data_IF_794421907508
#
_entry.id   IF_794421907508
#
_cell.length_a   1.000
_cell.length_b   1.000
_cell.length_c   1.000
_cell.angle_alpha   90.00
_cell.angle_beta   90.00
_cell.angle_gamma   90.00
#
_symmetry.space_group_name_H-M   'P 1'
#
loop_
_entity.id
_entity.type
_entity.pdbx_description
1 polymer ?
#
# COMPACT_ATOMS: atom_id res chain seq x y z
N UNK A 1 4.54 -8.88 -27.25
CA UNK A 1 4.76 -7.24 -26.59
C UNK A 1 4.45 -7.52 -25.35
N UNK A 2 5.57 -7.02 -24.46
CA UNK A 2 5.16 -7.26 -23.09
C UNK A 2 4.26 -6.37 -22.29
N UNK A 3 3.54 -7.56 -21.37
CA UNK A 3 2.55 -6.92 -20.62
C UNK A 3 3.35 -5.76 -19.98
N UNK A 4 2.91 -4.50 -19.81
CA UNK A 4 3.49 -3.44 -18.90
C UNK A 4 3.80 -3.51 -17.88
N UNK A 5 4.41 -3.32 -16.73
CA UNK A 5 4.49 -3.75 -15.61
C UNK A 5 4.33 -2.82 -14.80
N UNK A 6 4.43 -2.82 -13.36
CA UNK A 6 3.79 -1.52 -12.64
C UNK A 6 4.09 -0.35 -13.11
N UNK A 7 3.28 0.93 -13.26
CA UNK A 7 3.96 1.91 -13.32
C UNK A 7 4.98 2.47 -12.10
N UNK A 8 5.89 3.44 -12.22
CA UNK A 8 6.90 4.06 -11.75
C UNK A 8 6.26 5.26 -10.83
N UNK A 9 6.50 5.91 -9.79
CA UNK A 9 6.03 7.19 -9.36
C UNK A 9 6.00 8.19 -10.32
N UNK A 10 7.30 7.76 -11.35
CA UNK A 10 7.29 9.30 -12.40
C UNK A 10 6.19 9.14 -13.11
N UNK A 11 6.28 7.70 -13.64
CA UNK A 11 4.91 7.60 -14.72
C UNK A 11 3.85 7.95 -14.41
N UNK A 12 3.23 7.63 -13.14
CA UNK A 12 2.17 7.96 -12.47
C UNK A 12 2.14 9.19 -12.29
N UNK A 13 2.75 10.15 -12.08
CA UNK A 13 2.90 11.76 -12.02
C UNK A 13 3.04 12.47 -13.29
N UNK A 14 3.66 11.49 -14.42
CA UNK A 14 3.14 12.03 -15.45
C UNK A 14 1.77 11.62 -16.27
N UNK A 15 1.31 10.87 -15.89
CA UNK A 15 -0.47 10.57 -16.78
C UNK A 15 -0.74 11.44 -15.95
N UNK A 16 -0.64 11.74 -14.44
CA UNK A 16 -1.62 12.61 -13.70
C UNK A 16 -1.63 13.99 -14.06
N UNK A 17 -0.32 14.75 -14.21
CA UNK A 17 0.22 15.80 -15.36
C UNK A 17 -0.61 15.63 -17.10
N UNK A 18 -0.87 14.44 -17.31
CA UNK A 18 -1.13 14.24 -18.94
C UNK A 18 -2.99 14.84 -18.82
N UNK A 19 -3.99 13.59 -17.57
CA UNK A 19 -4.99 14.46 -17.68
C UNK A 19 -5.22 15.70 -17.34
N UNK A 20 -4.72 16.12 -16.54
CA UNK A 20 -4.77 17.65 -15.84
C UNK A 20 -4.76 19.06 -16.74
N UNK A 21 -3.72 18.56 -18.13
CA UNK A 21 -3.36 19.20 -19.36
C UNK A 21 -4.41 19.13 -20.21
N UNK A 22 -4.98 17.92 -20.52
CA UNK A 22 -5.62 17.57 -21.17
C UNK A 22 -7.41 18.37 -20.90
N UNK A 23 -7.36 18.40 -19.57
CA UNK A 23 -8.28 18.43 -19.37
C UNK A 23 -8.60 19.84 -19.13
N UNK A 24 -7.46 20.85 -18.70
CA UNK A 24 -7.30 22.33 -19.12
C UNK A 24 -7.72 22.95 -20.22
N UNK A 25 -7.28 22.33 -21.60
CA UNK A 25 -6.97 22.67 -22.87
C UNK A 25 -8.72 22.55 -22.94
N UNK A 26 -9.51 21.90 -22.69
CA UNK A 26 -10.98 21.93 -22.67
C UNK A 26 -11.74 23.05 -21.78
N UNK A 27 -11.30 23.50 -21.07
CA UNK A 27 -11.54 24.24 -20.10
C UNK A 27 -11.93 25.72 -20.75
N UNK A 28 -12.40 26.64 -20.67
CA UNK A 28 -12.21 28.17 -20.37
C UNK A 28 -11.33 28.61 -19.49
N UNK A 29 -11.03 30.20 -20.40
CA UNK A 29 -9.77 30.60 -20.12
C UNK A 29 -10.10 31.08 -18.47
N UNK A 30 -9.71 31.03 -17.57
CA UNK A 30 -9.64 31.39 -16.45
C UNK A 30 -10.23 30.15 -15.09
N UNK A 31 -10.65 29.21 -15.60
CA UNK A 31 -11.34 28.01 -14.79
C UNK A 31 -10.12 28.32 -13.28
N UNK A 32 -11.28 27.83 -12.46
CA UNK A 32 -10.47 28.07 -11.17
C UNK A 32 -10.62 26.47 -10.55
N UNK A 33 -11.20 25.29 -11.00
CA UNK A 33 -11.09 24.59 -10.25
C UNK A 33 -11.60 23.02 -11.76
N UNK A 34 -10.72 21.85 -11.65
CA UNK A 34 -10.90 20.98 -12.41
C UNK A 34 -11.21 19.99 -11.65
N UNK A 35 -12.54 18.88 -11.60
CA UNK A 35 -12.74 17.93 -11.13
C UNK A 35 -13.12 16.52 -11.63
N UNK A 36 -12.50 15.34 -11.70
CA UNK A 36 -12.54 14.53 -12.20
C UNK A 36 -12.54 13.03 -11.56
N UNK A 37 -13.82 12.51 -11.82
CA UNK A 37 -13.99 10.89 -10.54
C UNK A 37 -14.07 10.52 -11.56
N UNK A 38 -13.51 9.23 -11.12
CA UNK A 38 -13.71 7.87 -12.03
C UNK A 38 -13.74 6.67 -11.29
N UNK A 39 -14.82 6.05 -11.58
CA UNK A 39 -15.34 5.12 -10.70
C UNK A 39 -14.95 3.56 -11.73
N UNK A 40 -14.64 2.73 -11.65
CA UNK A 40 -14.37 1.54 -12.24
C UNK A 40 -14.60 -0.03 -11.92
N UNK A 41 -15.34 -0.94 -11.80
CA UNK A 41 -15.13 -2.18 -11.75
C UNK A 41 -15.58 -3.01 -13.23
N UNK A 42 -14.31 -3.92 -13.06
CA UNK A 42 -14.46 -4.93 -14.81
C UNK A 42 -14.13 -3.97 -16.04
N UNK A 43 -15.70 -4.42 -16.97
CA UNK A 43 -15.63 -3.43 -17.89
C UNK A 43 -16.40 -2.29 -17.50
N UNK A 44 -17.21 -2.58 -16.24
CA UNK A 44 -18.24 -0.79 -16.15
C UNK A 44 -17.50 0.12 -15.67
N UNK A 45 -17.56 1.14 -16.28
CA UNK A 45 -16.62 2.38 -16.35
C UNK A 45 -17.67 3.38 -15.87
N UNK A 46 -17.77 4.53 -14.69
CA UNK A 46 -18.19 5.93 -15.27
C UNK A 46 -16.90 6.81 -14.85
N UNK A 47 -16.99 7.75 -15.36
CA UNK A 47 -16.66 8.78 -15.43
C UNK A 47 -17.05 10.51 -15.46
N UNK A 48 -16.74 11.69 -14.37
CA UNK A 48 -17.60 12.58 -14.31
C UNK A 48 -15.92 13.61 -15.11
N UNK A 49 -16.45 14.82 -15.08
CA UNK A 49 -15.60 15.64 -15.31
C UNK A 49 -16.49 16.86 -14.74
N UNK A 50 -16.18 17.68 -14.10
CA UNK A 50 -16.66 18.99 -13.65
C UNK A 50 -15.60 19.88 -13.84
N UNK A 51 -15.96 21.06 -14.44
CA UNK A 51 -15.80 22.53 -14.69
C UNK A 51 -15.84 23.35 -13.82
N UNK A 52 -14.96 24.19 -12.69
CA UNK A 52 -15.44 25.32 -12.03
C UNK A 52 -15.03 27.05 -13.20
N UNK A 53 -15.77 27.50 -13.25
CA UNK A 53 -15.29 28.45 -14.54
C UNK A 53 -15.10 29.92 -13.86
N UNK A 54 -14.68 31.01 -14.29
CA UNK A 54 -13.55 32.08 -13.77
C UNK A 54 -15.38 32.87 -12.89
N UNK A 55 -15.94 32.96 -12.96
CA UNK A 55 -17.43 32.91 -12.40
C UNK A 55 -17.86 32.35 -10.84
N UNK A 56 -17.43 31.25 -11.03
CA UNK A 56 -17.23 29.93 -9.76
C UNK A 56 -18.54 29.83 -9.87
N UNK A 57 -18.86 29.21 -11.32
CA UNK A 57 -20.33 28.53 -11.62
C UNK A 57 -19.35 26.98 -11.79
N UNK A 58 -20.61 26.16 -11.38
CA UNK A 58 -19.81 24.62 -11.70
C UNK A 58 -20.34 23.97 -13.11
N UNK A 59 -19.99 23.19 -13.75
CA UNK A 59 -20.76 22.72 -14.90
C UNK A 59 -20.30 21.06 -15.29
N UNK A 60 -20.65 20.60 -16.12
CA UNK A 60 -19.53 19.19 -16.14
C UNK A 60 -19.88 19.36 -17.90
N UNK A 61 -18.40 18.25 -17.97
CA UNK A 61 -18.74 18.24 -19.23
C UNK A 61 -18.08 16.72 -19.62
N UNK A 62 -18.46 16.40 -20.63
CA UNK A 62 -18.33 15.13 -21.34
C UNK A 62 -16.88 14.46 -21.07
N UNK A 63 -16.81 13.40 -20.52
CA UNK A 63 -15.42 12.82 -20.64
C UNK A 63 -14.60 12.67 -22.14
N UNK A 64 -13.32 13.14 -22.03
CA UNK A 64 -12.95 12.94 -23.57
C UNK A 64 -12.32 11.39 -23.80
N UNK A 65 -12.65 10.77 -24.85
CA UNK A 65 -12.13 9.44 -24.79
C UNK A 65 -10.55 9.34 -24.43
N UNK A 66 -9.68 9.99 -24.16
CA UNK A 66 -7.90 9.88 -24.30
C UNK A 66 -8.12 10.02 -22.40
N UNK A 67 -8.99 10.83 -21.93
CA UNK A 67 -8.76 10.53 -20.71
C UNK A 67 -9.21 9.50 -19.49
N UNK A 68 -10.48 8.69 -20.31
CA UNK A 68 -10.49 7.69 -19.72
C UNK A 68 -9.59 6.54 -20.33
N UNK A 69 -8.98 6.42 -21.39
CA UNK A 69 -7.78 5.81 -21.61
C UNK A 69 -6.83 5.90 -20.78
N UNK A 70 -6.44 7.20 -20.29
CA UNK A 70 -5.18 7.48 -19.26
C UNK A 70 -5.29 7.56 -17.95
N UNK A 71 -6.95 7.27 -17.35
CA UNK A 71 -7.58 6.86 -16.28
C UNK A 71 -6.97 5.10 -16.09
N UNK A 72 -7.57 4.18 -17.66
CA UNK A 72 -7.55 3.06 -17.60
C UNK A 72 -5.98 2.56 -17.96
N UNK A 73 -4.93 3.14 -18.07
CA UNK A 73 -4.11 3.08 -17.92
C UNK A 73 -3.01 3.10 -16.26
N UNK A 74 -3.70 3.96 -15.65
CA UNK A 74 -3.22 4.66 -14.50
C UNK A 74 -3.90 3.45 -13.41
N UNK A 75 -4.98 2.95 -13.54
CA UNK A 75 -5.74 1.82 -12.80
C UNK A 75 -4.88 0.40 -12.94
N UNK A 76 -4.35 -0.11 -14.13
CA UNK A 76 -3.97 -1.23 -14.41
C UNK A 76 -2.50 -1.40 -14.15
N UNK A 77 -1.52 0.33 -14.44
CA UNK A 77 -0.43 0.32 -13.69
C UNK A 77 -0.33 0.69 -12.47
N UNK A 78 -1.43 0.63 -11.67
CA UNK A 78 -1.34 0.61 -9.97
C UNK A 78 -2.03 -0.28 -9.34
N UNK A 79 -1.91 -1.54 -10.30
CA UNK A 79 -2.21 -2.94 -9.75
C UNK A 79 -1.24 -3.03 -8.96
N UNK A 80 -1.61 -3.55 -8.10
CA UNK A 80 -0.64 -4.93 -6.90
C UNK A 80 -1.09 -6.17 -6.92
N UNK A 81 -0.14 -6.61 -7.08
CA UNK A 81 -0.92 -9.02 -7.09
C UNK A 81 -1.27 -8.65 -5.66
N UNK A 82 -2.22 -9.65 -5.35
CA UNK A 82 -3.10 -9.63 -4.08
C UNK A 82 -3.64 -9.16 -3.75
N UNK A 83 -3.51 -7.52 -3.95
CA UNK A 83 -4.46 -6.28 -3.70
C UNK A 83 -5.33 -5.72 -4.56
N UNK A 84 -5.37 -6.05 -5.50
CA UNK A 84 -5.69 -5.54 -6.56
C UNK A 84 -5.67 -4.10 -6.94
N UNK A 85 -6.64 -3.16 -7.27
CA UNK A 85 -6.43 -1.63 -7.91
C UNK A 85 -7.12 -0.64 -7.13
N UNK A 86 -7.20 0.20 -6.81
CA UNK A 86 -8.66 1.68 -6.93
C UNK A 86 -9.45 1.23 -7.38
N UNK A 87 -10.92 1.44 -6.88
CA UNK A 87 -12.31 1.28 -7.32
C UNK A 87 -12.68 2.33 -7.65
N UNK A 88 -12.36 3.50 -7.36
CA UNK A 88 -12.55 5.04 -7.30
C UNK A 88 -10.99 6.02 -7.30
N UNK A 89 -11.11 6.78 -8.71
CA UNK A 89 -10.05 7.79 -8.37
C UNK A 89 -10.80 8.79 -8.57
N UNK A 90 -10.33 10.16 -7.99
CA UNK A 90 -10.75 11.76 -7.55
C UNK A 90 -9.63 12.69 -8.02
N UNK A 91 -9.38 12.51 -8.82
CA UNK A 91 -8.43 14.37 -8.99
C UNK A 91 -9.18 15.44 -9.46
N UNK A 92 -7.80 16.82 -8.88
CA UNK A 92 -8.96 18.02 -8.88
C UNK A 92 -7.41 18.76 -8.84
N UNK A 93 -7.79 19.43 -9.47
CA UNK A 93 -6.69 20.51 -10.27
C UNK A 93 -7.49 21.63 -10.24
N UNK A 94 -6.50 22.60 -9.81
CA UNK A 94 -6.84 24.02 -9.05
C UNK A 94 -5.03 25.07 -9.13
N UNK A 95 -5.56 26.01 -10.11
CA UNK A 95 -4.22 26.63 -10.43
C UNK A 95 -3.37 27.22 -9.55
N UNK A 96 -4.01 27.59 -8.27
CA UNK A 96 -3.40 27.84 -6.95
C UNK A 96 -2.96 27.46 -5.87
N UNK A 97 -4.38 26.15 -5.88
CA UNK A 97 -3.91 25.09 -4.79
C UNK A 97 -3.11 23.94 -5.04
N UNK A 98 -2.62 23.94 -6.31
CA UNK A 98 -2.05 22.48 -7.10
C UNK A 98 -3.02 21.52 -7.49
N UNK A 99 -2.73 20.65 -7.45
CA UNK A 99 -3.03 19.02 -7.67
C UNK A 99 -3.61 18.02 -6.37
N UNK A 100 -4.49 17.46 -6.56
CA UNK A 100 -5.12 16.25 -5.22
C UNK A 100 -5.38 15.33 -5.96
N UNK A 101 -5.23 14.38 -5.25
CA UNK A 101 -5.81 13.33 -5.77
C UNK A 101 -5.44 11.99 -4.96
N UNK A 102 -7.37 11.21 -4.37
CA UNK A 102 -7.45 10.03 -3.99
C UNK A 102 -8.25 9.40 -4.88
N UNK A 103 -7.15 7.95 -4.17
CA UNK A 103 -7.46 6.93 -4.52
C UNK A 103 -8.24 6.12 -3.81
N UNK A 104 -9.75 5.22 -4.19
CA UNK A 104 -10.52 3.95 -2.95
C UNK A 104 -10.33 2.80 -3.28
N UNK A 105 -9.55 1.67 -2.83
CA UNK A 105 -9.25 0.53 -2.88
C UNK A 105 -10.72 -0.06 -2.74
N UNK A 106 -10.95 0.33 -1.38
CA UNK A 106 -11.90 -0.88 -0.76
C UNK A 106 -13.52 -0.18 -0.36
N UNK A 107 -13.61 0.94 -0.49
CA UNK A 107 -15.04 1.69 -0.07
C UNK A 107 -15.57 1.26 -1.71
N UNK A 108 -16.79 1.35 -1.69
CA UNK A 108 -17.75 0.89 -2.79
C UNK A 108 -18.02 2.00 -3.14
N UNK A 109 -17.92 2.17 -4.36
CA UNK A 109 -18.43 3.71 -5.26
C UNK A 109 -19.42 3.60 -5.17
N UNK A 110 -19.83 5.20 -5.25
CA UNK A 110 -21.47 5.97 -5.41
C UNK A 110 -21.59 5.44 -7.23
N UNK A 111 -22.39 4.37 -7.42
CA UNK A 111 -22.38 4.13 -8.49
C UNK A 111 -23.47 5.08 -9.32
N UNK A 112 -23.85 5.39 -10.32
CA UNK A 112 -24.97 5.62 -11.01
C UNK A 112 -26.11 5.19 -10.98
N UNK A 113 -25.51 3.49 -12.10
CA UNK A 113 -25.88 2.50 -12.66
C UNK A 113 -25.07 1.46 -11.65
N UNK A 114 -25.98 0.61 -11.13
CA UNK A 114 -25.23 -0.38 -10.23
C UNK A 114 -24.86 -1.62 -11.37
N UNK A 115 -23.54 -1.44 -10.99
CA UNK A 115 -22.99 -3.05 -11.74
C UNK A 115 -23.48 -3.93 -11.73
N UNK A 116 -23.58 -5.30 -12.79
CA UNK A 116 -24.26 -6.45 -12.18
C UNK A 116 -22.97 -7.15 -12.00
N UNK A 117 -23.21 -8.18 -10.82
CA UNK A 117 -22.67 -8.92 -10.35
C UNK A 117 -20.90 -9.65 -11.06
N UNK A 118 -21.97 -10.05 -12.46
CA UNK A 118 -20.43 -10.37 -13.88
C UNK A 118 -19.01 -9.13 -13.40
N UNK A 119 -19.56 -7.69 -13.45
CA UNK A 119 -18.42 -6.43 -13.19
C UNK A 119 -17.41 -6.99 -12.18
N UNK A 120 -17.69 -7.50 -10.80
CA UNK A 120 -17.12 -7.91 -10.30
C UNK A 120 -16.17 -8.86 -9.74
N UNK A 121 -16.87 -9.68 -10.82
CA UNK A 121 -16.20 -11.26 -10.92
C UNK A 121 -15.34 -11.06 -12.01
N UNK A 122 -15.49 -10.24 -13.20
CA UNK A 122 -14.56 -9.64 -13.76
C UNK A 122 -13.18 -8.54 -13.27
N UNK A 123 -13.44 -7.67 -12.63
CA UNK A 123 -12.94 -7.15 -11.88
C UNK A 123 -11.90 -7.69 -10.79
N UNK A 124 -12.34 -8.82 -10.23
CA UNK A 124 -11.21 -10.20 -9.50
C UNK A 124 -10.54 -11.11 -10.61
N UNK A 125 -11.02 -10.88 -11.71
CA UNK A 125 -10.30 -11.87 -12.74
C UNK A 125 -9.24 -10.80 -13.73
N UNK A 126 -9.44 -9.89 -13.25
CA UNK A 126 -8.14 -9.08 -14.25
C UNK A 126 -7.51 -7.88 -13.23
N UNK A 127 -7.52 -8.34 -11.97
CA UNK A 127 -7.13 -7.22 -10.70
C UNK A 127 -6.97 -8.52 -9.73
N UNK A 128 -6.86 -9.64 -9.73
CA UNK A 128 -6.80 -10.55 -8.84
C UNK A 128 -6.24 -9.89 -7.28
N UNK A 129 -7.44 -10.37 -6.27
CA UNK A 129 -7.19 -9.84 -4.82
C UNK A 129 -7.27 -11.17 -3.78
N UNK A 130 -6.19 -11.16 -3.16
CA UNK A 130 -6.75 -12.35 -1.77
C UNK A 130 -7.18 -11.53 -1.26
N UNK A 131 -8.07 -13.36 -0.18
CA UNK A 131 -9.29 -13.17 0.13
C UNK A 131 -9.45 -12.56 1.31
N UNK A 132 -8.28 -11.93 2.13
CA UNK A 132 -8.21 -10.75 3.13
C UNK A 132 -8.53 -9.38 2.54
N UNK A 133 -8.15 -8.52 1.08
CA UNK A 133 -8.48 -7.92 0.65
C UNK A 133 -9.65 -7.11 -0.42
N UNK A 134 -10.51 -8.49 0.00
CA UNK A 134 -11.76 -8.22 -0.56
C UNK A 134 -12.86 -8.07 0.08
N UNK A 135 -13.11 -7.20 0.34
CA UNK A 135 -14.50 -6.17 1.09
C UNK A 135 -15.36 -7.23 1.46
N UNK A 136 -16.53 -7.31 2.07
CA UNK A 136 -17.34 -8.03 2.48
C UNK A 136 -18.68 -7.57 1.40
N UNK A 137 -18.97 -6.45 1.32
CA UNK A 137 -19.59 -5.99 0.44
C UNK A 137 -19.31 -5.85 -1.38
N UNK A 138 -17.96 -6.19 -1.55
CA UNK A 138 -17.59 -6.65 -3.00
C UNK A 138 -18.15 -8.30 -3.18
N UNK A 139 -17.51 -8.76 -2.15
CA UNK A 139 -17.94 -10.48 -2.34
C UNK A 139 -19.31 -10.56 -2.59
N UNK A 140 -20.27 -9.57 -1.95
CA UNK A 140 -21.74 -9.47 -1.83
C UNK A 140 -22.14 -9.45 -3.22
N UNK A 141 -21.50 -8.39 -3.80
CA UNK A 141 -21.72 -7.62 -5.32
C UNK A 141 -21.33 -8.74 -6.56
N UNK A 142 -20.04 -9.70 -6.10
CA UNK A 142 -19.76 -10.73 -6.95
C UNK A 142 -20.20 -11.97 -6.77
N UNK A 143 -21.62 -11.88 -5.98
CA UNK A 143 -22.51 -13.37 -5.83
C UNK A 143 -21.14 -13.96 -4.93
N UNK A 144 -20.19 -14.22 -4.44
CA UNK A 144 -19.24 -15.10 -3.67
C UNK A 144 -19.98 -15.28 -2.83
N UNK A 145 -19.93 -16.68 -2.35
CA UNK A 145 -20.20 -17.14 -0.80
C UNK A 145 -19.48 -16.19 0.34
N UNK A 146 -20.25 -15.75 1.54
CA UNK A 146 -19.59 -14.97 2.48
C UNK A 146 -17.98 -15.60 2.88
N UNK A 147 -17.23 -14.51 3.26
CA UNK A 147 -15.92 -14.68 3.78
C UNK A 147 -16.18 -15.73 4.77
N UNK A 148 -15.91 -17.20 4.41
CA UNK A 148 -15.75 -18.24 5.56
C UNK A 148 -14.87 -17.07 6.81
N UNK A 149 -15.84 -17.05 7.59
CA UNK A 149 -14.57 -16.57 9.21
C UNK A 149 -13.26 -17.82 9.12
N UNK A 150 -12.35 -17.06 8.72
CA UNK A 150 -11.14 -18.28 8.49
C UNK A 150 -11.36 -19.19 10.16
N UNK A 151 -11.87 -20.02 9.62
CA UNK A 151 -11.97 -21.24 10.59
C UNK A 151 -10.87 -21.16 11.81
N UNK A 152 -11.51 -20.96 12.72
CA UNK A 152 -10.45 -21.52 13.58
C UNK A 152 -9.98 -23.13 13.28
N UNK A 153 -8.89 -23.32 12.84
CA UNK A 153 -8.62 -24.21 12.18
C UNK A 153 -8.95 -25.48 13.47
N UNK A 154 -9.76 -26.44 13.12
CA UNK A 154 -10.76 -26.94 14.52
C UNK A 154 -9.43 -27.92 14.08
N UNK A 155 -8.41 -27.84 15.74
CA UNK A 155 -7.53 -28.39 15.81
C UNK A 155 -7.70 -30.04 15.59
N UNK A 156 -6.93 -30.36 14.45
CA UNK A 156 -6.18 -31.44 14.19
C UNK A 156 -5.24 -31.43 15.13
N UNK A 157 -4.77 -32.53 15.96
CA UNK A 157 -3.90 -32.75 16.58
C UNK A 157 -2.81 -32.45 15.92
N UNK A 158 -1.53 -32.12 16.31
CA UNK A 158 -0.46 -31.52 15.51
C UNK A 158 0.24 -32.64 14.97
N UNK A 159 0.71 -31.78 14.06
CA UNK A 159 1.73 -32.30 12.59
C UNK A 159 2.22 -31.06 12.49
N UNK A 160 3.13 -30.78 13.05
CA UNK A 160 4.08 -29.36 12.88
C UNK A 160 3.90 -28.36 11.64
N UNK A 161 2.94 -27.40 11.25
CA UNK A 161 2.73 -26.90 10.14
C UNK A 161 3.43 -25.23 11.19
N UNK A 162 4.77 -24.52 10.36
CA UNK A 162 5.69 -23.59 10.43
C UNK A 162 5.11 -22.65 10.95
N UNK A 163 4.91 -21.83 12.01
CA UNK A 163 4.79 -20.55 12.49
C UNK A 163 4.38 -19.38 10.92
N UNK A 164 3.42 -18.69 10.17
CA UNK A 164 3.68 -18.10 9.84
C UNK A 164 4.16 -16.35 10.03
N UNK A 165 5.74 -16.12 9.21
CA UNK A 165 6.61 -15.57 9.80
C UNK A 165 5.43 -14.06 10.25
N UNK A 166 6.22 -13.47 11.21
CA UNK A 166 5.02 -11.76 10.94
C UNK A 166 6.32 -10.91 10.98
N UNK A 167 5.79 -9.65 11.30
CA UNK A 167 6.09 -8.18 10.93
C UNK A 167 6.09 -7.32 11.89
N UNK A 168 7.34 -6.31 12.19
CA UNK A 168 6.76 -5.27 13.04
C UNK A 168 5.78 -4.30 12.82
N UNK A 169 5.40 -3.76 13.85
CA UNK A 169 4.59 -2.31 13.25
C UNK A 169 6.40 -1.02 13.80
N UNK A 170 6.88 -0.22 12.14
CA UNK A 170 7.78 0.40 12.66
C UNK A 170 7.41 1.90 13.47
N UNK A 171 5.85 1.98 13.40
CA UNK A 171 5.08 3.10 14.16
C UNK A 171 3.92 2.81 14.85
N UNK A 172 3.76 3.50 15.77
CA UNK A 172 2.37 3.01 16.12
C UNK A 172 0.76 3.48 15.62
N UNK A 173 1.36 5.11 14.91
CA UNK A 173 0.47 5.92 14.19
C UNK A 173 1.01 6.78 13.33
N UNK A 174 0.18 7.30 12.75
CA UNK A 174 0.25 8.68 12.09
C UNK A 174 -0.75 10.01 13.36
N UNK A 175 -0.15 11.20 13.31
CA UNK A 175 -0.32 12.49 13.82
C UNK A 175 -1.49 12.95 12.88
N UNK A 176 -2.16 14.27 13.65
CA UNK A 176 -2.90 14.71 12.51
C UNK A 176 -2.16 15.70 11.08
N UNK A 177 -1.02 16.03 11.64
CA UNK A 177 0.26 16.21 10.54
C UNK A 177 0.42 15.05 9.69
N UNK A 178 0.19 14.14 9.99
CA UNK A 178 1.24 12.92 9.08
C UNK A 178 2.40 12.61 9.71
N UNK A 179 2.58 13.20 10.71
CA UNK A 179 4.57 12.43 11.21
C UNK A 179 4.30 11.03 11.98
N UNK A 180 4.93 10.58 11.99
CA UNK A 180 5.00 8.97 12.79
C UNK A 180 4.58 9.27 13.85
N UNK A 181 4.04 8.56 14.72
CA UNK A 181 3.87 8.72 16.13
C UNK A 181 4.26 7.43 16.94
N UNK A 182 4.76 7.49 17.63
CA UNK A 182 5.04 6.17 18.32
C UNK A 182 5.16 6.62 19.69
N UNK A 183 4.28 5.93 20.50
CA UNK A 183 4.10 5.78 22.34
C UNK A 183 4.35 4.59 22.94
N UNK A 184 5.72 4.20 22.90
CA UNK A 184 6.09 3.25 23.36
C UNK A 184 7.49 3.53 24.71
N UNK A 185 6.96 2.35 25.55
CA UNK A 185 8.33 2.74 26.62
C UNK A 185 9.48 2.55 26.24
N UNK A 186 10.40 3.79 26.38
CA UNK A 186 11.76 3.41 25.81
C UNK A 186 12.55 2.01 26.55
N UNK A 187 13.38 1.82 25.86
CA UNK A 187 14.30 0.80 26.52
C UNK A 187 15.36 1.41 27.60
N UNK A 188 15.80 0.45 28.67
CA UNK A 188 17.03 0.38 29.55
C UNK A 188 18.34 0.17 28.15
N UNK A 189 19.07 1.41 28.23
CA UNK A 189 20.57 1.33 27.58
C UNK A 189 20.92 -0.32 27.54
N UNK A 190 21.19 -1.23 28.29
CA UNK A 190 21.40 -2.63 28.78
C UNK A 190 20.46 -3.28 27.74
N UNK A 191 19.39 -3.03 27.74
CA UNK A 191 18.02 -3.87 26.92
C UNK A 191 18.37 -3.21 25.21
N UNK A 192 18.65 -2.35 24.91
CA UNK A 192 19.01 -1.62 23.66
C UNK A 192 19.77 -2.09 22.88
N UNK A 193 21.00 -2.11 23.32
CA UNK A 193 22.51 -2.75 22.91
C UNK A 193 21.99 -4.02 22.74
N UNK A 194 21.40 -4.88 23.24
CA UNK A 194 21.29 -6.44 22.93
C UNK A 194 20.17 -6.82 22.01
N UNK A 195 19.23 -5.57 21.70
CA UNK A 195 18.00 -5.80 20.93
C UNK A 195 18.47 -5.14 19.61
N UNK A 196 19.35 -4.39 19.92
CA UNK A 196 20.07 -3.59 18.16
C UNK A 196 20.96 -4.80 17.65
N UNK A 197 21.98 -5.59 18.60
CA UNK A 197 23.04 -6.58 18.26
C UNK A 197 22.26 -7.52 17.63
N UNK A 198 20.76 -8.03 18.25
CA UNK A 198 19.70 -8.73 17.52
C UNK A 198 19.29 -8.61 16.34
N UNK A 199 19.04 -7.40 16.16
CA UNK A 199 18.01 -6.91 14.96
C UNK A 199 19.34 -6.99 13.74
N UNK A 200 20.53 -6.45 14.19
CA UNK A 200 21.67 -6.17 13.06
C UNK A 200 22.22 -7.46 12.80
N UNK A 201 22.25 -8.81 13.25
CA UNK A 201 22.97 -10.07 13.53
C UNK A 201 22.11 -10.46 12.51
N UNK A 202 21.02 -10.52 12.67
CA UNK A 202 20.09 -11.45 11.41
C UNK A 202 20.36 -11.01 10.03
N UNK A 203 20.07 -12.35 9.70
CA UNK A 203 20.46 -12.72 8.06
C UNK A 203 19.72 -11.51 7.04
N UNK A 204 20.22 -10.74 6.28
CA UNK A 204 19.83 -10.00 5.54
C UNK A 204 19.07 -10.54 4.47
N UNK A 205 17.94 -10.71 3.51
CA UNK A 205 17.11 -11.73 2.87
C UNK A 205 16.67 -10.52 1.49
N UNK A 206 16.39 -9.47 2.18
CA UNK A 206 16.51 -8.11 0.92
C UNK A 206 16.93 -6.99 0.83
N UNK A 207 17.53 -6.09 -0.28
CA UNK A 207 18.40 -5.21 0.22
C UNK A 207 18.40 -4.09 -0.90
N UNK A 208 18.00 -3.08 -1.17
CA UNK A 208 17.98 -1.88 -1.88
C UNK A 208 19.54 -1.54 -1.54
N UNK A 209 19.74 -0.52 -2.94
CA UNK A 209 20.97 0.30 -2.51
C UNK A 209 20.62 1.16 -2.54
N UNK A 210 19.07 1.94 -2.27
CA UNK A 210 18.89 2.91 -1.91
C UNK A 210 18.72 3.31 -0.56
N UNK A 211 18.35 4.83 -0.21
CA UNK A 211 17.89 4.94 1.59
C UNK A 211 16.98 5.46 1.58
N UNK A 212 15.54 5.19 2.50
CA UNK A 212 14.68 5.79 2.59
C UNK A 212 14.82 7.28 2.98
N UNK A 213 13.97 8.19 3.55
CA UNK A 213 14.53 9.53 4.25
C UNK A 213 13.55 9.20 5.86
N UNK A 214 14.12 10.15 6.44
CA UNK A 214 14.13 9.97 8.15
C UNK A 214 13.22 10.50 8.20
N UNK A 215 12.11 9.46 8.95
CA UNK A 215 10.46 9.98 8.83
C UNK A 215 10.63 10.87 9.91
N UNK A 216 11.07 10.94 11.08
CA UNK A 216 11.65 11.95 12.17
C UNK A 216 12.22 13.07 11.96
N UNK A 217 13.05 12.87 10.93
CA UNK A 217 13.90 14.57 10.31
C UNK A 217 13.86 14.34 8.90
N UNK A 218 13.04 14.40 7.98
CA UNK A 218 12.64 14.39 6.76
C UNK A 218 13.85 15.46 5.82
N UNK A 219 14.52 16.62 6.65
CA UNK A 219 15.26 17.09 5.82
C UNK A 219 16.47 16.80 5.84
N UNK A 220 17.00 15.85 6.58
CA UNK A 220 18.36 14.87 6.24
C UNK A 220 18.26 14.10 4.73
N UNK A 221 19.64 13.96 4.75
CA UNK A 221 20.36 13.10 3.37
C UNK A 221 19.69 11.56 4.02
N UNK A 222 18.94 10.85 2.85
CA UNK A 222 18.14 9.54 3.38
C UNK A 222 19.02 8.18 3.65
N UNK A 223 19.03 8.32 4.93
CA UNK A 223 19.98 6.99 5.55
C UNK A 223 19.28 6.14 5.92
N UNK A 224 17.93 6.14 6.46
CA UNK A 224 16.97 4.73 6.08
C UNK A 224 17.51 3.75 5.66
N UNK A 225 18.08 2.42 6.11
CA UNK A 225 18.57 1.31 5.14
C UNK A 225 16.98 0.98 4.72
N UNK A 226 17.13 0.47 3.57
CA UNK A 226 16.16 -0.09 2.84
C UNK A 226 16.49 -1.89 2.61
N UNK A 227 16.67 -2.81 3.88
CA UNK A 227 16.97 -3.61 3.75
C UNK A 227 16.34 -4.28 4.48
N UNK A 228 15.89 -5.69 4.40
CA UNK A 228 14.82 -6.49 5.14
C UNK A 228 15.68 -7.35 5.92
N UNK A 229 15.61 -7.84 6.98
CA UNK A 229 16.17 -9.47 7.87
C UNK A 229 15.56 -9.81 8.51
N UNK A 230 15.91 -11.44 8.56
CA UNK A 230 14.90 -12.20 9.77
C UNK A 230 15.84 -13.19 10.17
N UNK A 231 14.39 -13.42 11.23
CA UNK A 231 15.02 -14.62 12.06
C UNK A 231 14.41 -15.96 11.93
N UNK A 232 13.98 -16.34 10.93
CA UNK A 232 13.16 -17.26 10.20
C UNK A 232 11.79 -16.97 11.01
N UNK A 233 11.43 -16.22 12.08
CA UNK A 233 9.59 -16.66 12.66
C UNK A 233 9.48 -14.55 12.14
N UNK A 234 10.20 -14.16 12.14
CA UNK A 234 10.28 -12.46 12.28
C UNK A 234 10.94 -11.80 10.98
N UNK A 235 10.13 -11.04 9.96
CA UNK A 235 10.88 -10.71 9.07
C UNK A 235 10.93 -9.26 9.57
N UNK A 236 11.69 -8.26 9.54
CA UNK A 236 11.88 -6.68 9.63
C UNK A 236 12.81 -5.74 8.99
N UNK A 237 12.37 -4.20 8.24
CA UNK A 237 12.99 -3.66 7.56
C UNK A 237 13.94 -3.16 8.67
N UNK A 238 15.65 -2.54 8.22
CA UNK A 238 16.69 -1.70 8.46
C UNK A 238 16.12 -0.68 9.13
N UNK A 239 14.89 -0.32 8.76
CA UNK A 239 14.30 1.04 9.68
C UNK A 239 14.26 0.80 11.26
N UNK A 240 13.74 -0.89 11.67
CA UNK A 240 14.16 -0.81 12.95
C UNK A 240 14.97 -0.50 14.01
N UNK A 241 15.70 -0.98 13.64
CA UNK A 241 17.31 -1.14 13.83
C UNK A 241 17.54 0.31 13.83
N UNK A 242 17.82 1.45 12.70
CA UNK A 242 17.75 2.45 12.66
C UNK A 242 17.00 3.27 14.02
N UNK A 243 15.86 3.42 13.90
CA UNK A 243 15.27 4.36 14.44
C UNK A 243 15.51 4.03 15.96
N UNK A 244 15.72 2.48 16.57
CA UNK A 244 16.33 2.45 17.70
C UNK A 244 17.46 3.16 17.67
N UNK A 245 18.57 3.24 16.97
CA UNK A 245 19.94 3.49 17.02
C UNK A 245 20.03 5.52 17.06
N UNK A 246 18.94 5.85 16.49
CA UNK A 246 19.14 7.55 16.41
C UNK A 246 18.33 7.85 16.40
N UNK A 247 16.89 7.49 16.95
CA UNK A 247 15.63 7.81 17.71
C UNK A 247 15.44 7.45 18.76
N UNK A 248 15.98 6.36 19.27
CA UNK A 248 15.57 5.53 20.57
C UNK A 248 14.27 4.89 20.76
N UNK A 249 13.93 5.00 19.42
CA UNK A 249 12.50 4.52 19.49
C UNK A 249 12.33 2.56 19.71
N UNK A 250 11.44 2.30 20.76
CA UNK A 250 11.65 0.97 20.67
C UNK A 250 11.00 0.40 19.78
N UNK A 251 11.43 -1.19 19.25
CA UNK A 251 10.91 -1.59 18.76
C UNK A 251 9.13 -1.90 19.22
N UNK A 252 8.45 -2.78 17.79
CA UNK A 252 6.90 -3.39 17.95
C UNK A 252 6.72 -3.95 19.44
N UNK A 253 6.15 -3.75 20.70
CA UNK A 253 6.20 -4.79 21.80
C UNK A 253 6.10 -6.05 21.36
N UNK A 254 5.74 -6.51 20.68
CA UNK A 254 5.38 -8.15 20.26
C UNK A 254 6.86 -8.38 19.70
N UNK A 255 7.04 -8.35 18.78
CA UNK A 255 9.07 -8.17 18.42
C UNK A 255 9.83 -8.13 19.49
N UNK A 256 9.58 -7.06 20.36
CA UNK A 256 10.78 -7.32 21.47
C UNK A 256 9.95 -8.64 22.61
N UNK A 257 9.01 -8.45 23.10
CA UNK A 257 8.43 -10.28 23.29
C UNK A 257 8.69 -10.86 23.05
N UNK A 258 9.18 -11.47 21.53
CA UNK A 258 9.81 -12.48 21.13
C UNK A 258 11.31 -12.37 21.16
N UNK A 259 12.22 -11.10 20.79
CA UNK A 259 13.13 -11.25 20.84
C UNK A 259 13.82 -11.48 22.57
N UNK A 260 13.03 -10.57 23.68
CA UNK A 260 13.03 -11.47 25.39
C UNK A 260 13.33 -13.33 25.49
N UNK A 261 11.90 -13.55 24.62
CA UNK A 261 11.92 -14.92 24.61
C UNK A 261 13.12 -15.63 24.34
N UNK A 262 13.75 -15.27 23.11
CA UNK A 262 14.73 -15.95 22.73
C UNK A 262 16.12 -15.51 23.30
N UNK A 263 15.91 -14.54 24.09
CA UNK A 263 16.89 -14.18 25.26
C UNK A 263 18.48 -13.52 24.76
N UNK A 264 17.34 -12.58 23.54
CA UNK A 264 18.39 -11.95 22.84
C UNK A 264 19.46 -12.93 21.42
N UNK A 265 18.91 -13.69 21.41
CA UNK A 265 20.00 -15.01 20.64
C UNK A 265 19.42 -15.58 19.63
N UNK A 266 20.28 -15.32 17.97
CA UNK A 266 19.59 -15.24 16.90
C UNK A 266 19.50 -16.64 16.49
N UNK A 267 18.21 -16.96 16.24
CA UNK A 267 17.92 -18.93 15.78
C UNK A 267 19.03 -18.92 14.22
N UNK A 268 19.30 -19.96 13.81
CA UNK A 268 20.01 -20.94 13.00
C UNK A 268 18.79 -20.73 12.19
N UNK A 269 19.08 -19.24 10.57
CA UNK A 269 17.92 -19.02 9.96
C UNK A 269 18.40 -19.65 8.61
N UNK A 270 17.93 -21.09 8.21
CA UNK A 270 17.87 -21.80 6.73
C UNK A 270 17.43 -21.19 5.48
N UNK A 271 17.96 -21.76 4.67
CA UNK A 271 17.57 -21.07 3.67
C UNK A 271 15.90 -21.01 2.97
N UNK A 272 15.25 -21.90 3.67
CA UNK A 272 13.70 -22.11 3.49
C UNK A 272 13.11 -21.05 4.53
N UNK A 273 13.16 -20.95 5.13
CA UNK A 273 12.95 -19.81 5.93
C UNK A 273 13.33 -18.37 5.52
N UNK A 274 14.32 -18.24 4.54
CA UNK A 274 14.98 -16.84 4.34
C UNK A 274 14.12 -16.51 2.58
N UNK A 275 13.62 -17.54 1.71
CA UNK A 275 12.68 -17.56 1.05
C UNK A 275 11.50 -17.43 1.31
N UNK A 276 10.94 -18.38 2.50
CA UNK A 276 9.63 -17.79 3.07
C UNK A 276 9.41 -16.22 3.77
N UNK A 277 10.51 -15.83 3.88
CA UNK A 277 10.68 -13.90 4.43
C UNK A 277 10.54 -13.35 2.95
N UNK A 278 11.73 -13.60 1.78
CA UNK A 278 11.38 -12.90 0.64
C UNK A 278 10.14 -13.00 -0.04
N UNK A 279 9.04 -14.26 0.04
CA UNK A 279 7.76 -14.18 -0.29
C UNK A 279 7.08 -13.41 0.07
N UNK A 280 7.36 -13.32 1.75
CA UNK A 280 6.36 -12.12 2.24
C UNK A 280 6.14 -10.68 1.90
N UNK A 281 8.08 -10.61 1.90
CA UNK A 281 8.40 -9.36 1.29
C UNK A 281 7.91 -8.83 -0.17
N UNK A 282 7.62 -10.16 -0.89
CA UNK A 282 7.45 -9.75 -2.34
C UNK A 282 5.79 -9.91 -3.10
N UNK A 283 5.14 -10.60 -1.79
CA UNK A 283 3.88 -11.17 -2.14
C UNK A 283 4.24 -11.97 -2.90
N UNK A 284 5.22 -12.76 -3.29
CA UNK A 284 4.79 -14.03 -3.90
C UNK A 284 4.82 -15.30 -3.15
N UNK A 285 4.20 -16.07 -3.62
CA UNK A 285 4.17 -17.32 -3.13
C UNK A 285 5.62 -18.15 -3.33
N UNK A 286 6.08 -19.04 -2.15
CA UNK A 286 7.13 -19.72 -1.73
C UNK A 286 6.89 -21.01 -2.76
N UNK A 287 7.61 -21.30 -3.82
CA UNK A 287 7.92 -23.19 -4.33
C UNK A 287 7.96 -23.61 -3.84
#
# INVERSE_FOLDING_TARGET
MTAPGPLTPEQQHQIIAQIGNGLASMAPAGWRRLRTEHRAVGRHLETDVLVTGPDGVTYSLAPPPELIQLLGTLRSGMYQPGQGTWLRATLTFDPVQGTSVDFALDQEPAWRRPPPPIGFQDELRFFPRAEQYIPSWFRQRAGLEPAQPAEPLVATPPAEAPEALKSPRVYDGLDESGRPVVDREPLSPAERDRVLEYLDGAPVVLASRTYDADAFEPDREPLVPLNFRTDGRWYWPGAVAYYLREHDVAPDPELLTHIRALRFTLPEVGEPERELAVAAITGQPSS
#
